data_IF_457807274375
#
_entry.id   IF_457807274375
#
_cell.length_a   1.000
_cell.length_b   1.000
_cell.length_c   1.000
_cell.angle_alpha   90.00
_cell.angle_beta   90.00
_cell.angle_gamma   90.00
#
_symmetry.space_group_name_H-M   'P 1'
#
loop_
_entity.id
_entity.type
_entity.pdbx_description
1 polymer ?
#
# COMPACT_ATOMS: atom_id res chain seq x y z
N UNK A 1 87.12 -17.87 -25.74
CA UNK A 1 86.35 -17.58 -24.81
C UNK A 1 86.43 -16.21 -23.57
N UNK A 2 85.42 -15.90 -23.19
CA UNK A 2 84.45 -14.96 -22.34
C UNK A 2 84.83 -13.27 -23.21
N UNK A 3 83.36 -13.75 -23.76
CA UNK A 3 82.37 -12.11 -24.10
C UNK A 3 82.24 -11.10 -23.23
N UNK A 4 82.16 -10.19 -23.94
CA UNK A 4 82.40 -8.83 -23.38
C UNK A 4 80.95 -8.50 -22.99
N UNK A 5 80.43 -7.99 -21.51
CA UNK A 5 79.13 -7.50 -20.86
C UNK A 5 78.85 -6.17 -20.75
N UNK A 6 77.99 -5.73 -22.14
CA UNK A 6 77.42 -4.87 -21.55
C UNK A 6 76.43 -4.22 -21.14
N UNK A 7 76.75 -3.13 -20.60
CA UNK A 7 75.11 -2.74 -19.02
C UNK A 7 74.27 -1.60 -20.33
N UNK A 8 73.36 -2.25 -20.43
CA UNK A 8 72.01 -1.53 -21.27
C UNK A 8 71.00 -0.94 -19.45
N UNK A 9 70.57 0.14 -19.33
CA UNK A 9 70.02 0.68 -18.04
C UNK A 9 68.54 0.79 -18.75
N UNK A 10 67.96 -0.30 -17.34
CA UNK A 10 66.12 -0.33 -17.80
C UNK A 10 65.48 0.76 -16.96
N UNK A 11 64.80 1.61 -17.71
CA UNK A 11 64.11 2.66 -17.24
C UNK A 11 62.32 1.72 -17.14
N UNK A 12 61.96 1.39 -15.33
CA UNK A 12 60.76 1.66 -14.93
C UNK A 12 59.80 2.66 -14.90
N UNK A 13 58.73 2.40 -16.22
CA UNK A 13 58.08 3.38 -16.47
C UNK A 13 56.45 3.05 -15.40
N UNK A 14 56.43 3.35 -14.17
CA UNK A 14 55.71 3.58 -13.36
C UNK A 14 54.39 3.64 -13.47
N UNK A 15 53.24 3.16 -14.28
CA UNK A 15 51.88 3.37 -14.64
C UNK A 15 51.05 3.43 -13.00
N UNK A 16 50.77 4.96 -13.03
CA UNK A 16 49.80 5.35 -12.34
C UNK A 16 48.20 4.76 -12.59
N UNK A 17 47.68 3.70 -11.91
CA UNK A 17 46.26 3.64 -12.01
C UNK A 17 45.80 4.05 -10.91
N UNK A 18 44.95 4.99 -11.41
CA UNK A 18 44.05 6.03 -10.56
C UNK A 18 42.77 5.47 -10.60
N UNK A 19 42.83 4.79 -9.48
CA UNK A 19 41.72 4.34 -8.79
C UNK A 19 40.75 5.46 -8.26
N UNK A 20 39.91 5.72 -9.37
CA UNK A 20 38.41 6.32 -8.92
C UNK A 20 37.96 5.28 -7.98
N UNK A 21 37.49 5.90 -6.97
CA UNK A 21 36.41 5.29 -6.01
C UNK A 21 34.77 5.22 -6.75
N UNK A 22 34.95 3.97 -6.75
CA UNK A 22 34.07 3.33 -7.33
C UNK A 22 32.79 3.44 -5.74
N UNK A 23 32.13 4.64 -6.13
CA UNK A 23 31.09 4.46 -5.19
C UNK A 23 29.90 3.48 -5.56
N UNK A 24 30.02 2.37 -4.64
CA UNK A 24 28.99 1.40 -4.83
C UNK A 24 27.62 1.63 -4.32
N UNK A 25 26.88 2.16 -5.17
CA UNK A 25 25.44 2.57 -4.78
C UNK A 25 24.93 1.40 -4.33
N UNK A 26 24.29 0.90 -3.15
CA UNK A 26 24.35 0.05 -1.95
C UNK A 26 22.71 -0.16 -2.16
N UNK A 27 22.12 -0.63 -3.33
CA UNK A 27 20.80 -0.42 -3.28
C UNK A 27 19.91 -1.90 -2.78
N UNK A 28 20.95 -2.50 -2.52
CA UNK A 28 20.82 -3.93 -1.73
C UNK A 28 20.26 -4.13 -0.36
N UNK A 29 20.28 -3.18 0.27
CA UNK A 29 19.71 -2.96 1.51
C UNK A 29 19.09 -3.13 2.23
N UNK A 30 18.07 -1.76 1.48
CA UNK A 30 16.81 -1.69 1.65
C UNK A 30 15.97 -1.37 0.63
N UNK A 31 14.38 -1.27 0.94
CA UNK A 31 14.08 -0.94 -0.57
C UNK A 31 12.59 -0.33 0.20
N UNK A 32 12.17 1.27 -0.33
CA UNK A 32 11.24 2.40 0.51
C UNK A 32 10.18 1.99 -1.02
N UNK A 33 8.72 1.74 0.23
CA UNK A 33 7.42 1.62 -0.64
C UNK A 33 6.46 3.17 -0.94
N UNK A 34 6.43 3.64 -1.64
CA UNK A 34 5.27 4.70 -1.69
C UNK A 34 4.30 4.40 -1.45
N UNK A 35 3.45 3.27 -2.06
CA UNK A 35 2.45 2.99 -1.28
C UNK A 35 1.54 2.83 -0.04
N UNK A 36 2.69 3.04 0.75
CA UNK A 36 2.48 2.56 2.79
C UNK A 36 3.55 3.69 2.74
N UNK A 37 4.34 3.94 2.30
CA UNK A 37 5.28 5.39 3.18
C UNK A 37 5.93 4.13 4.14
N UNK A 38 6.92 3.11 4.27
CA UNK A 38 7.02 2.42 4.72
C UNK A 38 8.56 1.83 3.92
N UNK A 39 9.73 1.37 4.68
CA UNK A 39 10.89 0.79 4.01
C UNK A 39 10.62 -0.69 4.64
N UNK A 40 11.78 -1.47 3.67
CA UNK A 40 12.51 -3.09 4.04
C UNK A 40 13.53 -3.07 3.90
N UNK A 41 14.12 -3.69 5.01
CA UNK A 41 15.73 -3.35 5.03
C UNK A 41 16.13 -4.45 5.80
N UNK A 42 17.71 -5.20 5.19
CA UNK A 42 18.22 -6.09 5.81
C UNK A 42 17.78 -7.54 5.39
N UNK A 43 17.51 -8.59 6.53
CA UNK A 43 17.34 -9.51 5.90
C UNK A 43 15.62 -10.01 5.79
N UNK A 44 14.96 -8.87 6.19
CA UNK A 44 13.77 -9.24 5.77
C UNK A 44 13.42 -8.43 4.06
N UNK A 45 14.66 -7.74 3.82
CA UNK A 45 14.32 -7.14 2.85
C UNK A 45 15.07 -8.65 1.54
N UNK A 46 15.82 -9.06 1.89
CA UNK A 46 16.64 -10.49 1.25
C UNK A 46 15.46 -11.80 0.94
N UNK A 47 14.66 -11.64 1.93
CA UNK A 47 13.53 -12.47 2.01
C UNK A 47 12.93 -12.07 1.03
N UNK A 48 12.23 -10.84 1.28
CA UNK A 48 10.94 -10.60 0.38
C UNK A 48 11.69 -10.67 -0.76
N UNK A 49 12.93 -10.06 -1.20
CA UNK A 49 13.03 -10.65 -3.32
C UNK A 49 12.87 -11.32 -3.81
N UNK A 50 13.10 -12.55 -2.59
CA UNK A 50 12.97 -14.08 -2.88
C UNK A 50 12.04 -14.68 -3.13
N UNK A 51 11.32 -13.62 -2.83
CA UNK A 51 9.68 -14.65 -3.35
C UNK A 51 9.44 -13.92 -4.72
N UNK A 52 8.49 -14.79 -5.74
CA UNK A 52 8.14 -14.38 -6.62
C UNK A 52 6.91 -14.01 -6.19
N UNK A 53 6.70 -12.31 -6.87
CA UNK A 53 5.40 -11.80 -6.83
C UNK A 53 5.23 -11.30 -5.67
N UNK A 54 6.22 -11.30 -4.59
CA UNK A 54 5.83 -10.50 -3.10
C UNK A 54 4.78 -9.77 -3.05
N UNK A 55 4.72 -8.62 -3.44
CA UNK A 55 3.75 -7.59 -3.54
C UNK A 55 2.30 -8.34 -3.54
N UNK A 56 1.89 -8.92 -4.86
CA UNK A 56 1.28 -9.91 -4.39
C UNK A 56 0.75 -10.42 -3.68
N UNK A 57 1.90 -11.52 -2.89
CA UNK A 57 1.68 -12.71 -1.61
C UNK A 57 1.82 -12.07 -0.19
N UNK A 58 3.10 -11.18 -0.09
CA UNK A 58 2.71 -10.48 1.32
C UNK A 58 2.13 -9.19 1.52
N UNK A 59 2.03 -8.61 -0.04
CA UNK A 59 1.42 -7.03 0.54
C UNK A 59 2.68 -6.26 0.39
N UNK A 60 2.74 -4.85 0.41
CA UNK A 60 3.75 -3.94 0.98
C UNK A 60 3.75 -3.50 2.40
N UNK A 61 4.78 -3.28 2.98
CA UNK A 61 5.10 -3.00 4.34
C UNK A 61 3.97 -2.57 5.08
N UNK A 62 3.94 -2.32 6.30
CA UNK A 62 2.63 -1.77 6.72
C UNK A 62 3.18 -1.16 8.23
N UNK A 63 4.75 -1.45 8.60
CA UNK A 63 5.75 -0.97 9.56
C UNK A 63 6.71 -1.27 9.21
N UNK A 64 7.80 -0.27 10.16
CA UNK A 64 9.21 -0.36 10.10
C UNK A 64 9.49 -1.85 10.62
N UNK A 65 10.66 -2.53 10.53
CA UNK A 65 10.45 -3.88 11.53
C UNK A 65 11.11 -3.61 12.83
N UNK A 66 10.58 -4.15 13.99
CA UNK A 66 10.73 -3.66 15.56
C UNK A 66 10.84 -4.89 16.15
N UNK A 67 11.39 -4.77 17.10
CA UNK A 67 11.12 -5.51 18.41
C UNK A 67 9.76 -5.87 19.07
N UNK A 68 9.39 -7.57 19.04
CA UNK A 68 7.29 -7.48 19.30
C UNK A 68 7.52 -7.77 21.02
N UNK A 69 6.30 -7.82 21.55
CA UNK A 69 6.24 -7.81 23.47
C UNK A 69 7.27 -9.16 23.85
N UNK A 70 7.12 -10.38 22.67
CA UNK A 70 7.64 -11.70 22.90
C UNK A 70 9.50 -11.65 22.51
N UNK A 71 10.02 -10.03 22.18
CA UNK A 71 11.44 -9.73 22.17
C UNK A 71 11.91 -10.57 21.00
N UNK A 72 11.04 -10.62 19.91
CA UNK A 72 11.21 -11.24 18.60
C UNK A 72 11.19 -9.93 17.71
N UNK A 73 12.32 -10.10 16.57
CA UNK A 73 12.19 -8.82 15.35
C UNK A 73 11.78 -9.32 14.51
N UNK A 74 9.97 -8.14 14.25
CA UNK A 74 9.29 -8.64 12.90
C UNK A 74 8.77 -7.40 12.23
N UNK A 75 8.37 -7.79 10.99
CA UNK A 75 7.51 -6.38 9.98
C UNK A 75 5.92 -6.94 10.15
N UNK A 76 5.85 -6.22 9.92
CA UNK A 76 4.00 -6.43 9.25
C UNK A 76 3.95 -5.63 7.96
N UNK A 77 3.59 -6.66 7.20
CA UNK A 77 2.55 -6.68 5.58
C UNK A 77 1.45 -6.24 5.61
N UNK A 78 0.93 -6.27 4.69
CA UNK A 78 -0.46 -5.87 4.44
C UNK A 78 -0.81 -7.33 4.63
N UNK A 79 -0.54 -8.42 4.08
CA UNK A 79 -1.10 -9.50 4.34
C UNK A 79 -0.48 -10.53 5.00
N UNK A 80 0.53 -10.41 5.32
CA UNK A 80 1.94 -11.25 6.49
C UNK A 80 2.36 -11.03 7.44
N UNK A 81 2.86 -10.98 8.36
CA UNK A 81 4.20 -10.80 9.23
C UNK A 81 5.44 -11.72 8.85
N UNK A 82 6.66 -11.00 8.76
CA UNK A 82 7.34 -11.40 8.91
C UNK A 82 8.01 -11.70 10.87
N UNK A 83 9.00 -12.96 10.70
CA UNK A 83 9.58 -12.62 12.01
C UNK A 83 11.04 -13.28 11.89
N UNK A 84 12.10 -12.68 12.73
CA UNK A 84 13.39 -13.70 13.03
C UNK A 84 13.41 -14.33 14.05
N UNK A 85 14.26 -15.57 13.66
CA UNK A 85 14.27 -16.08 14.99
C UNK A 85 15.77 -16.98 14.37
N UNK A 86 16.39 -17.39 15.62
CA UNK A 86 17.49 -18.18 15.47
C UNK A 86 18.30 -17.55 14.13
N UNK A 87 17.94 -16.29 13.19
CA UNK A 87 18.77 -15.83 12.60
C UNK A 87 18.12 -16.32 11.41
N UNK A 88 17.37 -16.75 10.91
CA UNK A 88 16.67 -16.84 9.95
C UNK A 88 15.08 -16.19 9.56
N UNK A 89 14.52 -15.79 8.85
CA UNK A 89 13.23 -15.15 8.61
C UNK A 89 11.91 -15.98 8.28
N UNK A 90 11.16 -16.45 8.87
CA UNK A 90 10.14 -16.94 8.36
C UNK A 90 8.69 -16.05 8.47
N UNK A 91 7.95 -16.59 7.66
CA UNK A 91 6.56 -16.01 8.08
C UNK A 91 5.57 -16.65 9.47
N UNK A 92 5.06 -15.91 10.16
CA UNK A 92 4.19 -16.21 11.09
C UNK A 92 3.03 -16.52 10.60
N UNK A 93 2.53 -17.86 11.18
CA UNK A 93 1.71 -18.61 11.33
C UNK A 93 -0.06 -18.03 10.84
N UNK A 94 0.12 -17.07 10.25
CA UNK A 94 -0.86 -15.72 10.64
C UNK A 94 -2.31 -16.42 10.61
N UNK A 95 -2.45 -17.33 9.23
CA UNK A 95 -3.73 -18.46 9.17
C UNK A 95 -3.94 -18.97 10.45
N UNK A 96 -3.15 -19.78 11.14
CA UNK A 96 -3.37 -20.35 12.59
C UNK A 96 -4.07 -19.31 13.53
N UNK A 97 -2.97 -18.60 13.31
CA UNK A 97 -3.53 -17.10 14.53
C UNK A 97 -4.83 -16.79 14.48
N UNK A 98 -5.03 -16.70 13.10
CA UNK A 98 -6.41 -15.53 13.16
C UNK A 98 -7.17 -16.67 12.56
N UNK A 99 -7.39 -17.73 12.31
CA UNK A 99 -8.42 -18.40 11.51
C UNK A 99 -9.61 -18.43 12.83
N UNK A 100 -10.92 -18.11 12.24
CA UNK A 100 -12.02 -18.19 12.78
C UNK A 100 -13.05 -18.88 11.61
N UNK A 101 -13.90 -20.05 12.23
CA UNK A 101 -14.91 -20.83 11.49
C UNK A 101 -16.28 -19.85 10.80
N UNK A 102 -15.62 -19.96 9.87
CA UNK A 102 -17.00 -19.75 8.79
C UNK A 102 -18.13 -21.03 8.87
N UNK A 103 -19.17 -20.45 7.68
CA UNK A 103 -20.02 -21.69 6.95
C UNK A 103 -19.04 -22.45 6.18
N UNK A 104 -19.03 -24.27 6.40
CA UNK A 104 -18.84 -24.38 5.93
C UNK A 104 -18.94 -24.95 4.38
N UNK A 105 -18.30 -24.84 3.30
CA UNK A 105 -18.63 -25.34 2.02
C UNK A 105 -18.42 -26.85 1.91
N UNK A 106 -18.98 -26.92 1.11
CA UNK A 106 -18.69 -29.34 0.93
C UNK A 106 -18.12 -28.89 -0.74
N UNK A 107 -17.00 -28.67 -1.16
CA UNK A 107 -16.21 -29.35 -2.44
C UNK A 107 -16.20 -30.49 -2.59
N UNK A 108 -16.48 -31.37 -3.62
CA UNK A 108 -16.04 -32.21 -3.90
C UNK A 108 -15.92 -32.35 -5.07
N UNK A 109 -14.19 -32.72 -5.41
CA UNK A 109 -13.82 -32.22 -7.21
C UNK A 109 -12.81 -33.22 -7.21
N UNK A 110 -12.56 -34.74 -7.48
CA UNK A 110 -11.62 -35.39 -7.83
C UNK A 110 -10.31 -35.27 -8.47
N UNK A 111 -11.50 -34.26 -9.53
CA UNK A 111 -10.06 -34.38 -10.95
C UNK A 111 -9.27 -32.34 -10.57
N UNK A 112 -10.13 -31.72 -10.13
CA UNK A 112 -9.77 -30.54 -9.81
C UNK A 112 -8.94 -30.11 -8.24
N UNK A 113 -9.43 -31.38 -7.56
CA UNK A 113 -8.76 -30.92 -6.01
C UNK A 113 -7.40 -31.96 -5.90
N UNK A 114 -6.49 -31.85 -4.86
CA UNK A 114 -5.33 -31.94 -4.63
C UNK A 114 -6.00 -31.95 -2.80
N UNK A 115 -5.46 -33.20 -2.38
CA UNK A 115 -5.50 -34.04 -0.77
C UNK A 115 -4.48 -33.64 -0.20
N UNK A 116 -4.05 -33.40 1.20
CA UNK A 116 -3.43 -32.78 1.83
C UNK A 116 -3.47 -33.89 3.03
N UNK A 117 -2.37 -34.03 3.98
CA UNK A 117 -2.15 -35.00 5.34
C UNK A 117 -3.45 -34.77 6.19
N UNK A 118 -3.63 -32.95 6.32
CA UNK A 118 -4.41 -32.18 7.04
C UNK A 118 -5.71 -32.85 7.00
N UNK A 119 -6.53 -33.48 5.83
CA UNK A 119 -7.46 -34.01 5.41
C UNK A 119 -8.20 -32.83 4.87
N UNK A 120 -7.90 -31.61 4.69
CA UNK A 120 -8.52 -30.34 3.81
C UNK A 120 -7.88 -30.73 2.20
N UNK A 121 -8.52 -30.73 1.50
CA UNK A 121 -8.41 -30.55 0.11
C UNK A 121 -8.21 -29.22 -0.33
N UNK A 122 -7.49 -29.22 -1.69
CA UNK A 122 -7.10 -27.68 -2.19
C UNK A 122 -7.63 -27.79 -3.74
N UNK A 123 -8.58 -26.86 -4.09
CA UNK A 123 -9.10 -27.00 -5.07
C UNK A 123 -9.17 -25.94 -6.01
N UNK A 124 -9.62 -26.04 -7.67
CA UNK A 124 -9.57 -25.21 -8.66
C UNK A 124 -8.86 -24.35 -8.87
N UNK A 125 -9.18 -22.82 -8.37
CA UNK A 125 -7.94 -21.72 -8.95
C UNK A 125 -7.67 -21.32 -7.65
N UNK A 126 -8.10 -21.62 -6.50
CA UNK A 126 -7.18 -22.25 -5.24
C UNK A 126 -5.91 -22.98 -5.04
N UNK A 127 -6.12 -23.83 -5.72
CA UNK A 127 -4.70 -25.01 -6.19
C UNK A 127 -4.01 -24.20 -6.95
N UNK A 128 -5.06 -23.73 -7.95
CA UNK A 128 -3.94 -22.98 -9.25
C UNK A 128 -2.70 -22.05 -8.51
N UNK A 129 -3.95 -21.06 -7.55
CA UNK A 129 -2.84 -19.85 -7.13
C UNK A 129 -1.98 -20.27 -5.96
N UNK A 130 -1.79 -21.27 -5.24
CA UNK A 130 -1.54 -22.12 -4.33
C UNK A 130 0.00 -22.71 -5.06
N UNK A 131 -0.07 -23.57 -6.12
CA UNK A 131 1.06 -24.18 -6.99
C UNK A 131 2.18 -22.95 -7.36
N UNK A 132 1.40 -21.86 -8.39
CA UNK A 132 2.00 -20.67 -8.75
C UNK A 132 3.05 -19.71 -7.72
N UNK A 133 2.09 -19.76 -5.92
CA UNK A 133 2.92 -18.75 -5.11
C UNK A 133 3.58 -19.50 -4.05
N UNK A 134 4.38 -20.65 -4.21
CA UNK A 134 5.38 -21.55 -3.75
C UNK A 134 4.58 -22.25 -2.74
N UNK A 135 2.96 -22.72 -3.16
CA UNK A 135 2.80 -23.84 -2.31
C UNK A 135 2.94 -23.83 -0.76
N UNK A 136 3.52 -25.58 -0.58
CA UNK A 136 3.52 -25.45 1.34
C UNK A 136 4.85 -24.68 1.90
N UNK A 137 5.83 -24.28 0.80
CA UNK A 137 7.02 -23.63 1.40
C UNK A 137 6.68 -21.98 1.77
N UNK A 138 5.70 -21.81 1.42
CA UNK A 138 5.58 -19.94 1.80
C UNK A 138 3.63 -20.51 2.81
N UNK A 139 2.67 -20.72 1.69
CA UNK A 139 1.59 -21.05 2.46
C UNK A 139 1.29 -21.56 3.90
N UNK A 140 2.35 -23.12 3.59
CA UNK A 140 1.72 -24.17 4.64
C UNK A 140 1.21 -25.11 4.10
N UNK A 141 0.87 -26.08 5.06
CA UNK A 141 -0.49 -26.64 4.71
C UNK A 141 -2.10 -26.27 5.04
N UNK A 142 -2.78 -26.11 4.55
CA UNK A 142 -4.54 -26.26 4.12
C UNK A 142 -4.76 -26.73 5.78
N UNK A 143 -5.25 -26.07 6.77
CA UNK A 143 -6.07 -25.72 8.06
C UNK A 143 -7.55 -25.79 8.18
N UNK A 144 -7.86 -25.31 6.93
CA UNK A 144 -9.86 -25.60 6.77
C UNK A 144 -10.31 -25.71 6.04
N UNK A 145 -11.30 -26.75 5.61
CA UNK A 145 -12.29 -26.69 4.14
C UNK A 145 -12.57 -25.32 3.54
N UNK A 146 -13.06 -25.72 2.21
CA UNK A 146 -13.57 -24.28 2.08
C UNK A 146 -14.56 -23.59 2.80
N UNK A 147 -14.72 -22.23 3.29
CA UNK A 147 -15.86 -21.72 3.63
C UNK A 147 -16.38 -20.49 3.21
N UNK A 148 -17.75 -20.13 3.57
CA UNK A 148 -18.12 -18.75 3.16
C UNK A 148 -17.84 -17.89 4.33
N UNK A 149 -17.22 -16.78 4.36
CA UNK A 149 -16.46 -15.49 5.50
C UNK A 149 -16.89 -14.11 4.75
N UNK A 150 -17.18 -13.18 5.25
CA UNK A 150 -17.13 -11.65 4.67
C UNK A 150 -17.56 -11.57 3.21
N UNK A 151 -18.94 -12.40 3.01
CA UNK A 151 -18.94 -12.32 1.60
C UNK A 151 -18.15 -12.78 0.68
N UNK A 152 -17.44 -13.57 0.38
CA UNK A 152 -15.91 -14.35 -0.34
C UNK A 152 -16.69 -16.35 0.07
N UNK A 153 -15.85 -16.82 -0.73
CA UNK A 153 -15.38 -18.11 -0.23
C UNK A 153 -13.84 -17.70 0.38
N UNK A 154 -13.31 -18.21 1.10
CA UNK A 154 -12.00 -18.26 1.78
C UNK A 154 -11.13 -19.99 2.04
N UNK A 155 -10.21 -19.99 2.34
CA UNK A 155 -9.77 -20.94 2.77
C UNK A 155 -8.44 -21.23 3.43
N UNK A 156 -8.19 -21.08 4.63
CA UNK A 156 -6.75 -21.15 5.60
C UNK A 156 -5.91 -22.42 5.27
N UNK A 157 -4.70 -21.42 5.35
CA UNK A 157 -3.70 -22.53 5.47
C UNK A 157 -2.88 -21.94 6.67
N UNK A 158 -1.79 -22.39 7.23
CA UNK A 158 -0.91 -21.64 7.96
C UNK A 158 -0.31 -20.57 8.57
N UNK A 159 0.04 -20.25 7.10
CA UNK A 159 0.92 -18.82 7.14
C UNK A 159 -0.18 -17.76 6.70
N UNK A 160 -1.51 -18.24 6.08
CA UNK A 160 -1.92 -17.59 5.38
C UNK A 160 -3.57 -17.81 4.80
N UNK A 161 -4.48 -17.06 4.56
CA UNK A 161 -5.53 -17.37 3.82
C UNK A 161 -6.12 -16.84 2.18
N UNK A 162 -6.45 -17.51 1.62
CA UNK A 162 -7.14 -17.06 0.32
C UNK A 162 -8.00 -17.28 -0.16
N UNK A 163 -8.68 -16.39 -0.64
CA UNK A 163 -9.69 -15.28 -0.78
C UNK A 163 -10.35 -15.49 -2.46
N UNK A 164 -11.73 -15.77 -2.59
CA UNK A 164 -11.96 -15.02 -3.80
C UNK A 164 -13.33 -14.16 -4.34
N UNK A 165 -12.53 -13.32 -5.26
CA UNK A 165 -13.42 -11.93 -5.31
C UNK A 165 -13.99 -12.48 -6.73
N UNK A 166 -14.93 -12.18 -7.06
CA UNK A 166 -16.01 -12.50 -8.10
C UNK A 166 -15.59 -10.80 -9.06
N UNK A 167 -15.22 -9.81 -8.47
CA UNK A 167 -15.40 -8.67 -9.25
C UNK A 167 -13.94 -8.68 -9.75
N UNK A 168 -12.97 -9.04 -9.43
CA UNK A 168 -11.17 -9.59 -10.40
C UNK A 168 -11.60 -10.23 -11.29
N UNK A 169 -10.64 -9.42 -12.59
CA UNK A 169 -10.43 -10.35 -13.68
C UNK A 169 -10.30 -11.88 -13.32
N UNK A 170 -10.85 -12.31 -14.73
CA UNK A 170 -10.43 -13.93 -15.12
C UNK A 170 -8.81 -13.94 -14.67
N UNK A 171 -8.50 -15.26 -13.95
CA UNK A 171 -7.32 -15.34 -13.10
C UNK A 171 -6.99 -14.70 -12.47
N UNK A 172 -7.27 -13.69 -11.72
CA UNK A 172 -7.07 -12.90 -10.84
C UNK A 172 -7.79 -12.48 -9.15
N UNK A 173 -8.68 -13.88 -9.56
CA UNK A 173 -9.78 -14.23 -8.32
C UNK A 173 -10.08 -14.64 -7.12
N UNK A 174 -8.43 -14.77 -7.30
CA UNK A 174 -7.80 -15.89 -5.76
C UNK A 174 -6.73 -14.67 -5.70
N UNK A 175 -6.74 -14.45 -4.12
CA UNK A 175 -5.70 -13.30 -3.78
C UNK A 175 -5.39 -13.88 -2.15
N UNK A 176 -4.38 -13.24 -2.02
CA UNK A 176 -4.23 -13.69 -0.06
C UNK A 176 -5.09 -12.58 0.56
N UNK A 177 -5.50 -12.63 1.33
CA UNK A 177 -6.23 -12.36 2.47
C UNK A 177 -5.42 -11.36 3.10
N UNK A 178 -5.53 -10.33 3.72
CA UNK A 178 -5.16 -9.25 4.23
C UNK A 178 -5.07 -9.34 6.34
N UNK A 179 -4.25 -10.64 6.12
CA UNK A 179 -4.16 -11.31 7.08
C UNK A 179 -2.52 -10.34 8.53
N UNK A 180 -2.20 -9.87 7.58
CA UNK A 180 -1.01 -9.39 8.34
C UNK A 180 -1.63 -8.11 9.17
N UNK A 181 -2.46 -6.96 8.45
CA UNK A 181 -3.17 -6.15 8.53
C UNK A 181 -3.95 -6.17 9.28
N UNK A 182 -4.81 -7.31 9.65
CA UNK A 182 -5.95 -8.12 10.71
C UNK A 182 -5.04 -8.36 12.05
N UNK A 183 -4.39 -9.02 11.59
CA UNK A 183 -3.70 -9.43 12.78
C UNK A 183 -3.08 -8.65 13.51
N UNK A 184 -2.04 -7.26 13.46
CA UNK A 184 -1.57 -6.27 13.71
C UNK A 184 -2.59 -5.41 14.67
N UNK A 185 -3.95 -5.40 14.04
CA UNK A 185 -5.21 -4.82 14.56
C UNK A 185 -5.79 -5.49 16.11
N UNK A 186 -5.14 -6.94 15.90
CA UNK A 186 -5.66 -7.51 16.87
C UNK A 186 -5.34 -7.97 18.14
N UNK A 187 -3.56 -8.01 17.99
CA UNK A 187 -2.82 -8.20 18.94
C UNK A 187 -2.37 -6.85 19.78
N UNK A 188 -2.97 -5.79 19.67
CA UNK A 188 -2.65 -4.53 20.82
C UNK A 188 -1.25 -3.99 20.07
N UNK A 189 -0.89 -4.26 19.12
CA UNK A 189 0.72 -3.48 19.11
C UNK A 189 0.13 -2.07 18.49
N UNK A 190 1.08 -1.18 18.71
CA UNK A 190 1.01 0.07 18.72
C UNK A 190 0.78 0.74 17.54
N UNK A 191 -0.60 1.31 17.35
CA UNK A 191 -0.80 1.99 15.73
C UNK A 191 0.12 2.75 15.48
N UNK A 192 0.36 3.91 16.38
CA UNK A 192 1.84 4.93 15.95
C UNK A 192 2.54 4.00 14.88
N UNK A 193 2.89 2.65 15.09
CA UNK A 193 3.81 2.09 13.97
C UNK A 193 3.21 2.16 12.60
N UNK A 194 2.01 2.20 12.38
CA UNK A 194 1.98 2.07 10.80
C UNK A 194 1.33 3.86 10.25
N UNK A 195 2.22 4.75 11.00
CA UNK A 195 2.53 6.20 10.52
C UNK A 195 3.87 5.67 9.30
N UNK A 196 3.44 6.84 8.50
CA UNK A 196 4.62 6.98 7.12
C UNK A 196 5.44 7.42 7.95
N UNK A 197 6.45 7.21 7.28
CA UNK A 197 8.27 6.93 7.30
C UNK A 197 8.69 7.79 6.29
N UNK A 198 9.74 8.20 6.83
CA UNK A 198 10.61 8.53 5.58
C UNK A 198 11.35 7.22 5.10
N UNK A 199 11.65 7.76 3.65
CA UNK A 199 13.27 6.64 3.33
C UNK A 199 14.53 6.51 4.13
N UNK A 200 14.44 5.46 4.71
CA UNK A 200 16.01 4.99 4.96
C UNK A 200 17.29 5.72 3.96
N UNK A 201 16.97 5.46 2.68
CA UNK A 201 17.98 6.49 1.67
C UNK A 201 17.60 7.61 1.37
N UNK A 202 18.37 9.13 1.68
CA UNK A 202 17.83 10.15 1.56
C UNK A 202 17.81 10.71 0.23
N UNK A 203 18.76 9.79 -0.81
CA UNK A 203 18.88 10.31 -2.06
C UNK A 203 16.54 9.70 -2.65
N UNK A 204 16.27 8.52 -2.30
CA UNK A 204 15.04 8.61 -2.33
C UNK A 204 13.79 9.89 -2.28
N UNK A 205 13.25 9.97 -3.25
CA UNK A 205 12.14 11.32 -3.43
C UNK A 205 10.55 10.60 -3.00
N UNK A 206 10.06 10.57 -1.90
CA UNK A 206 8.37 10.23 -1.83
C UNK A 206 7.85 10.47 -2.96
N UNK A 207 6.74 9.86 -3.16
CA UNK A 207 6.41 9.97 -4.60
C UNK A 207 4.61 10.05 -3.93
N UNK A 208 4.01 11.47 -4.48
CA UNK A 208 2.46 11.13 -4.52
C UNK A 208 1.83 10.01 -5.67
N UNK A 209 1.38 9.22 -5.28
CA UNK A 209 1.02 8.00 -6.70
C UNK A 209 -0.71 8.24 -6.47
N UNK A 210 -1.76 8.93 -5.58
CA UNK A 210 -3.11 9.57 -5.75
C UNK A 210 -3.68 10.42 -4.95
N UNK A 211 -4.54 11.41 -5.82
CA UNK A 211 -4.84 12.39 -4.50
C UNK A 211 -6.10 11.67 -4.28
N UNK A 212 -6.84 12.16 -2.86
CA UNK A 212 -8.18 11.98 -2.11
C UNK A 212 -8.21 13.02 -1.50
N UNK A 213 -9.21 13.34 -2.78
CA UNK A 213 -9.79 14.80 -2.57
C UNK A 213 -11.08 15.03 -1.68
N UNK A 214 -11.33 15.81 -0.87
CA UNK A 214 -12.88 15.41 0.12
C UNK A 214 -12.98 17.20 -0.20
N UNK A 215 -14.22 17.67 -0.06
CA UNK A 215 -14.90 18.89 0.03
C UNK A 215 -15.77 18.91 0.58
N UNK A 216 -16.04 19.78 1.82
CA UNK A 216 -16.99 20.17 2.17
C UNK A 216 -17.65 21.62 2.85
N UNK A 217 -19.08 21.76 2.56
CA UNK A 217 -19.41 23.08 3.46
C UNK A 217 -19.05 23.43 4.80
N UNK A 218 -18.90 24.60 5.24
CA UNK A 218 -19.05 25.51 6.26
C UNK A 218 -20.52 24.79 6.56
N UNK A 219 -21.54 25.57 5.92
CA UNK A 219 -22.87 25.38 7.01
C UNK A 219 -23.66 24.45 5.76
N UNK A 220 -24.24 23.20 6.11
CA UNK A 220 -24.80 22.56 5.47
C UNK A 220 -26.17 22.55 4.46
N UNK A 221 -26.95 24.21 5.78
CA UNK A 221 -27.93 24.80 5.39
C UNK A 221 -27.47 26.16 5.56
N UNK A 222 -28.23 27.10 4.32
CA UNK A 222 -27.73 28.48 4.33
C UNK A 222 -29.22 29.60 3.78
N UNK A 223 -28.57 30.98 4.35
CA UNK A 223 -29.97 31.37 3.96
C UNK A 223 -29.88 31.54 2.52
N UNK A 224 -31.00 32.16 1.71
CA UNK A 224 -30.94 32.75 0.24
C UNK A 224 -29.90 33.94 0.00
N UNK A 225 -29.31 34.68 1.17
CA UNK A 225 -28.39 35.28 0.54
C UNK A 225 -27.77 35.59 2.14
N UNK A 226 -26.08 34.93 1.91
CA UNK A 226 -25.09 34.72 3.43
C UNK A 226 -24.41 34.46 3.22
N UNK A 227 -22.86 34.24 3.83
CA UNK A 227 -21.91 34.04 3.66
C UNK A 227 -21.50 32.75 3.75
N UNK A 228 -20.65 31.60 2.71
CA UNK A 228 -20.26 30.70 2.66
C UNK A 228 -19.01 30.29 2.99
N UNK A 229 -18.39 29.11 3.52
CA UNK A 229 -17.01 28.67 3.40
C UNK A 229 -17.41 27.26 2.49
N UNK A 230 -16.25 26.74 1.78
CA UNK A 230 -16.26 25.54 1.45
C UNK A 230 -14.68 24.97 1.86
N UNK A 231 -14.43 23.79 2.78
CA UNK A 231 -13.35 23.34 2.40
C UNK A 231 -12.86 22.30 1.99
N UNK A 232 -11.67 22.32 1.09
CA UNK A 232 -11.12 21.50 0.42
C UNK A 232 -9.76 20.82 1.44
N UNK A 233 -10.27 19.27 1.33
CA UNK A 233 -8.59 18.64 2.07
C UNK A 233 -8.41 17.65 0.74
N UNK A 234 -6.92 17.72 0.54
CA UNK A 234 -6.39 17.13 -0.54
C UNK A 234 -5.20 16.27 0.28
N UNK A 235 -5.00 15.13 0.27
CA UNK A 235 -4.43 13.65 1.06
C UNK A 235 -3.64 12.75 -0.32
N UNK A 236 -2.38 12.27 0.31
CA UNK A 236 -2.27 11.36 -0.62
C UNK A 236 -2.49 9.71 -0.25
N UNK A 237 -1.88 9.22 -0.95
CA UNK A 237 -2.48 7.15 -0.63
C UNK A 237 -2.61 6.96 0.89
N UNK A 238 -1.42 7.62 1.28
CA UNK A 238 -1.48 7.21 3.09
C UNK A 238 -2.26 8.12 3.66
N UNK A 239 -2.74 9.05 3.26
CA UNK A 239 -3.17 10.04 3.92
C UNK A 239 -2.69 11.17 4.89
N UNK A 240 -1.73 11.26 4.34
CA UNK A 240 -0.77 12.79 4.44
C UNK A 240 -1.82 13.90 3.79
N UNK A 241 -1.18 15.06 4.31
CA UNK A 241 -1.64 16.19 3.57
C UNK A 241 -0.57 16.28 2.42
N UNK A 242 -1.41 17.16 1.23
CA UNK A 242 -0.40 17.22 -0.01
C UNK A 242 -0.22 18.89 -0.34
N UNK A 243 0.77 19.12 -0.12
CA UNK A 243 1.18 20.56 -0.24
C UNK A 243 1.23 20.85 -1.92
N UNK A 244 0.90 21.90 -2.16
CA UNK A 244 0.84 22.80 -3.70
C UNK A 244 0.06 21.64 -4.59
N UNK A 245 -0.85 21.37 -4.72
CA UNK A 245 -1.59 20.78 -5.49
C UNK A 245 -3.12 22.19 -5.68
N UNK A 246 -3.23 22.56 -7.11
CA UNK A 246 -4.13 23.48 -7.41
C UNK A 246 -5.15 22.78 -8.31
N UNK A 247 -6.30 23.47 -8.61
CA UNK A 247 -7.28 23.01 -9.49
C UNK A 247 -8.36 24.44 -9.25
N UNK A 248 -9.94 23.59 -9.34
CA UNK A 248 -11.04 24.40 -9.64
C UNK A 248 -12.14 24.40 -9.12
N UNK A 249 -12.88 24.66 -8.27
CA UNK A 249 -14.05 24.47 -7.89
C UNK A 249 -15.08 25.16 -9.02
N UNK A 250 -16.04 24.55 -9.16
CA UNK A 250 -17.49 24.37 -10.25
C UNK A 250 -18.20 24.79 -9.49
N UNK A 251 -18.76 26.03 -8.94
CA UNK A 251 -20.23 26.09 -7.95
C UNK A 251 -21.16 26.29 -8.86
N UNK A 252 -22.13 25.35 -8.98
CA UNK A 252 -23.65 25.24 -9.56
C UNK A 252 -24.49 25.76 -8.96
N UNK A 253 -25.21 26.90 -9.27
CA UNK A 253 -26.09 27.59 -8.49
C UNK A 253 -27.19 27.29 -8.34
N UNK A 254 -28.57 27.69 -7.78
CA UNK A 254 -30.00 26.89 -7.82
C UNK A 254 -30.95 27.59 -9.00
N UNK A 255 -29.80 28.38 -9.95
CA UNK A 255 -30.46 29.11 -11.40
C UNK A 255 -30.09 28.13 -12.20
N UNK A 256 -28.90 27.06 -11.94
CA UNK A 256 -28.08 26.64 -13.29
C UNK A 256 -27.09 27.11 -13.65
N UNK A 257 -26.45 28.46 -13.06
CA UNK A 257 -25.62 29.43 -13.75
C UNK A 257 -24.44 28.52 -12.94
N UNK A 258 -22.91 28.80 -13.59
CA UNK A 258 -21.81 27.91 -13.03
C UNK A 258 -20.93 29.68 -12.92
N UNK A 259 -20.07 29.12 -11.46
CA UNK A 259 -19.31 30.09 -11.08
C UNK A 259 -17.96 28.94 -10.77
N UNK A 260 -17.24 29.32 -11.09
CA UNK A 260 -15.40 28.92 -11.14
C UNK A 260 -14.66 29.63 -10.34
N UNK A 261 -14.08 28.79 -9.31
CA UNK A 261 -12.97 29.21 -8.06
C UNK A 261 -11.86 28.46 -8.60
N UNK A 262 -10.61 29.15 -7.78
CA UNK A 262 -9.24 28.54 -8.30
C UNK A 262 -9.29 27.71 -6.96
N UNK A 263 -8.44 26.87 -6.77
CA UNK A 263 -8.42 25.81 -5.44
C UNK A 263 -6.74 25.88 -5.77
N UNK A 264 -6.23 26.47 -4.07
CA UNK A 264 -4.76 26.38 -4.17
C UNK A 264 -4.20 25.77 -2.71
N UNK A 265 -3.94 24.18 -3.03
CA UNK A 265 -3.72 24.09 -1.47
C UNK A 265 -2.32 24.63 -0.77
N UNK A 266 -2.93 24.16 0.21
CA UNK A 266 -1.75 25.33 1.57
C UNK A 266 -1.01 24.21 2.02
N UNK A 267 0.02 24.19 2.74
CA UNK A 267 1.00 23.39 3.54
C UNK A 267 0.10 22.21 4.41
N UNK A 268 -0.85 22.15 4.99
CA UNK A 268 -1.60 21.86 5.58
C UNK A 268 -2.70 20.84 4.72
N UNK A 269 -2.16 20.90 3.49
CA UNK A 269 -3.57 19.87 2.54
C UNK A 269 -4.79 20.65 2.15
N UNK A 270 -4.92 22.10 2.48
CA UNK A 270 -6.47 22.47 2.95
C UNK A 270 -6.50 23.73 1.59
N UNK A 271 -7.72 23.95 1.24
CA UNK A 271 -7.46 25.29 0.44
C UNK A 271 -8.98 25.60 1.06
N UNK A 272 -9.45 26.72 1.30
CA UNK A 272 -10.64 27.48 2.14
C UNK A 272 -11.36 28.59 0.46
N UNK A 273 -12.47 28.10 0.24
CA UNK A 273 -12.93 29.06 -0.74
C UNK A 273 -14.29 29.48 -0.21
N UNK A 274 -14.08 31.21 -0.34
CA UNK A 274 -15.12 31.86 0.45
C UNK A 274 -16.41 31.81 -1.18
N UNK A 275 -17.51 31.29 -0.91
CA UNK A 275 -18.98 31.92 -1.38
C UNK A 275 -19.75 32.98 -0.72
N UNK A 276 -19.93 34.02 -1.29
CA UNK A 276 -21.19 35.19 -1.49
C UNK A 276 -22.46 34.55 -2.01
N UNK A 277 -23.18 34.36 -1.08
CA UNK A 277 -24.79 33.70 -1.97
C UNK A 277 -25.50 34.52 -2.15
N UNK A 278 -25.83 35.39 -2.58
CA UNK A 278 -26.90 36.05 -3.28
C UNK A 278 -28.65 35.62 -4.06
N UNK A 279 -29.57 35.90 -3.78
CA UNK A 279 -30.85 35.83 -3.82
C UNK A 279 -30.90 34.18 -4.36
N UNK A 280 -30.61 33.38 -3.80
CA UNK A 280 -30.90 31.66 -4.41
C UNK A 280 -31.97 31.00 -4.28
N UNK A 281 -32.52 30.34 -4.63
CA UNK A 281 -34.56 30.12 -4.52
C UNK A 281 -34.18 29.14 -3.41
N UNK A 282 -35.20 29.03 -2.76
CA UNK A 282 -35.35 28.10 -1.54
C UNK A 282 -35.64 26.59 -1.79
N UNK A 283 -35.01 26.04 -0.82
CA UNK A 283 -35.00 24.23 -1.39
C UNK A 283 -34.22 24.06 -2.23
N UNK A 284 -33.75 24.97 -2.92
CA UNK A 284 -32.62 24.59 -3.52
C UNK A 284 -31.54 23.99 -3.32
N UNK A 285 -30.72 23.48 -4.07
CA UNK A 285 -29.34 22.84 -3.99
C UNK A 285 -28.67 23.87 -4.72
N UNK A 286 -27.04 23.68 -4.05
CA UNK A 286 -26.04 24.58 -4.55
C UNK A 286 -24.65 23.15 -4.79
N UNK A 287 -24.14 23.02 -5.75
CA UNK A 287 -23.73 21.53 -5.77
C UNK A 287 -22.30 22.69 -6.54
N UNK A 288 -20.45 21.64 -5.93
CA UNK A 288 -19.58 22.11 -6.04
C UNK A 288 -18.97 20.89 -6.54
N UNK A 289 -18.87 21.26 -7.26
CA UNK A 289 -17.60 19.88 -8.29
C UNK A 289 -16.40 20.68 -7.88
N UNK A 290 -15.80 20.16 -7.22
CA UNK A 290 -14.10 20.54 -7.32
C UNK A 290 -13.49 19.17 -8.01
N UNK A 291 -11.96 19.44 -8.40
CA UNK A 291 -11.17 19.17 -9.47
C UNK A 291 -9.52 19.73 -8.99
N UNK A 292 -8.60 18.65 -8.44
CA UNK A 292 -7.15 19.64 -8.06
C UNK A 292 -6.57 18.35 -9.00
N UNK A 293 -4.96 18.93 -9.29
CA UNK A 293 -4.12 18.25 -9.82
C UNK A 293 -2.42 18.60 -9.09
N UNK A 294 -1.54 17.45 -9.22
CA UNK A 294 -0.49 17.91 -8.57
C UNK A 294 0.47 17.00 -9.78
N UNK A 295 1.18 17.53 -10.55
CA UNK A 295 1.57 16.76 -11.47
C UNK A 295 0.82 16.24 -12.17
N UNK A 296 1.09 14.42 -12.63
CA UNK A 296 0.00 14.08 -13.53
C UNK A 296 -0.99 13.32 -12.43
N UNK A 297 -1.00 13.33 -11.04
CA UNK A 297 -1.98 12.89 -10.10
C UNK A 297 -3.25 13.65 -10.00
N UNK A 298 -4.46 13.16 -10.41
CA UNK A 298 -5.51 14.44 -10.32
C UNK A 298 -6.96 13.58 -9.51
N UNK A 299 -7.41 14.34 -8.57
CA UNK A 299 -8.95 14.07 -8.01
C UNK A 299 -9.34 14.99 -8.40
N UNK A 300 -10.72 14.22 -7.93
CA UNK A 300 -12.21 14.88 -7.79
C UNK A 300 -13.13 14.45 -6.80
N UNK A 301 -14.03 15.42 -6.43
CA UNK A 301 -14.87 15.37 -5.19
C UNK A 301 -16.16 16.19 -6.05
N UNK A 302 -17.27 15.87 -4.97
CA UNK A 302 -18.33 16.78 -5.18
C UNK A 302 -18.77 16.41 -4.06
N UNK A 303 -19.51 18.04 -3.50
CA UNK A 303 -20.02 18.70 -2.24
C UNK A 303 -21.14 19.42 -2.45
N UNK A 304 -22.29 19.65 -1.52
CA UNK A 304 -23.68 20.43 -1.58
C UNK A 304 -23.87 21.17 -0.39
N UNK A 305 -24.59 22.09 -0.42
CA UNK A 305 -25.22 22.44 0.57
C UNK A 305 -26.79 23.26 0.30
N UNK A 306 -27.57 23.23 1.31
CA UNK A 306 -29.20 23.14 0.60
C UNK A 306 -29.18 25.13 0.87
N UNK A 307 -30.21 25.93 0.02
CA UNK A 307 -30.65 27.60 0.63
C UNK A 307 -31.62 26.68 1.56
N UNK A 308 -32.00 27.14 2.73
CA UNK A 308 -33.26 27.28 3.29
C UNK A 308 -33.03 28.41 4.42
N UNK A 309 -35.06 28.84 4.09
CA UNK A 309 -35.58 29.96 4.68
C UNK A 309 -34.83 31.03 4.01
#
# INVERSE_FOLDING_TARGET
MKSMRSFIGLVMILSLLAVSPVQAQDDDHNKYFDQTRHNIQGAFWHFYQNINEAETFLGYPITEQFINQDGVLVQYFQRARLELQNGEVHLSPLGTLTYKTGVQLRIDNPLACRDFETGDAVCFAFLQYFDEHGGLALLGYPISPFEYQDNRVVQYFQNGRLEWHPSKPEGQRVVMGELGAIFFNSTGEDPARRDPVLPLDPSIRTQVLSLKVRAFPWKAVTYSTDQQLIFVVVQDQTFQPVQGAIGQAKVIWTTGEEKTLPVLIDENGIATLPLTIANQAYGGLVTIDVQVSLGEQSGQTTTSFRIWY
#
